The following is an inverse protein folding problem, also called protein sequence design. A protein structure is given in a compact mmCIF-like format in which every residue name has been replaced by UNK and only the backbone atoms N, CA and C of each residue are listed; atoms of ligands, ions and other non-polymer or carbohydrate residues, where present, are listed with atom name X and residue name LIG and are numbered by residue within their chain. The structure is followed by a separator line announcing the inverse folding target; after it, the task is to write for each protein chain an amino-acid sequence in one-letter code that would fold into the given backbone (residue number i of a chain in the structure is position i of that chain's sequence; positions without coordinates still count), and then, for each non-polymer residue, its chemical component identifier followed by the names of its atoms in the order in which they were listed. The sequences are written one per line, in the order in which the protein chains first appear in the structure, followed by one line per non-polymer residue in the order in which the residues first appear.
data_IF_330324368908
#
_entry.id   IF_330324368908
#
_cell.length_a   1.000
_cell.length_b   1.000
_cell.length_c   1.000
_cell.angle_alpha   90.00
_cell.angle_beta   90.00
_cell.angle_gamma   90.00
#
_symmetry.space_group_name_H-M   'P 1'
#
loop_
_entity.id
_entity.type
_entity.pdbx_description
1 polymer ?
#
# COMPACT_ATOMS: atom_id res chain seq x y z
N UNK A 1 11.94 15.97 -13.28
CA UNK A 1 12.24 15.55 -12.19
C UNK A 1 12.55 14.44 -11.50
N UNK A 2 13.97 14.38 -10.98
CA UNK A 2 13.93 12.68 -10.36
C UNK A 2 12.82 12.26 -9.60
N UNK A 3 13.11 11.30 -9.34
CA UNK A 3 11.63 10.28 -8.92
C UNK A 3 12.17 10.40 -7.00
N UNK A 4 13.56 10.65 -6.52
CA UNK A 4 13.78 10.84 -5.43
C UNK A 4 13.58 12.09 -4.94
N UNK A 5 13.66 13.09 -5.83
CA UNK A 5 13.57 14.39 -5.31
C UNK A 5 11.80 14.33 -5.00
N UNK A 6 10.44 13.58 -5.63
CA UNK A 6 9.55 14.13 -5.51
C UNK A 6 9.33 13.35 -4.35
N UNK A 7 9.96 11.86 -3.94
CA UNK A 7 9.79 11.21 -2.59
C UNK A 7 10.08 12.29 -1.42
N UNK A 8 11.35 13.07 -1.77
CA UNK A 8 11.98 13.64 -0.31
C UNK A 8 11.20 14.91 -0.04
N UNK A 9 10.25 15.64 -1.19
CA UNK A 9 9.00 16.54 -1.49
C UNK A 9 7.86 16.17 -0.25
N UNK A 10 8.03 14.74 -1.18
CA UNK A 10 6.49 14.37 -0.08
C UNK A 10 6.71 14.10 1.38
N UNK A 11 7.70 13.67 1.51
CA UNK A 11 8.11 13.37 2.95
C UNK A 11 8.12 14.28 3.76
N UNK A 12 8.59 15.46 3.17
CA UNK A 12 8.84 16.60 3.96
C UNK A 12 7.72 17.26 3.68
N UNK A 13 6.69 17.26 2.99
CA UNK A 13 4.87 17.92 3.03
C UNK A 13 4.35 17.58 4.15
N UNK A 14 4.54 15.51 4.46
CA UNK A 14 3.64 14.97 5.18
C UNK A 14 4.71 15.09 6.67
N UNK A 15 5.62 15.55 7.00
CA UNK A 15 6.42 15.89 7.96
C UNK A 15 5.54 17.41 8.77
N UNK A 16 5.53 18.06 7.68
CA UNK A 16 5.33 19.58 7.69
C UNK A 16 3.50 19.38 8.32
N UNK A 17 2.83 18.64 7.75
CA UNK A 17 1.49 18.37 8.31
C UNK A 17 1.32 17.75 9.41
N UNK A 18 1.99 16.02 9.86
CA UNK A 18 1.79 15.57 11.04
C UNK A 18 2.97 14.92 11.12
N UNK A 19 3.64 15.48 12.06
CA UNK A 19 5.27 14.67 12.33
C UNK A 19 5.01 13.30 13.31
N UNK A 20 3.83 13.40 13.86
CA UNK A 20 3.41 12.49 15.13
C UNK A 20 2.94 11.38 13.70
N UNK A 21 2.42 11.89 12.61
CA UNK A 21 2.02 10.08 12.04
C UNK A 21 2.90 9.64 11.42
N UNK A 22 4.13 9.85 11.07
CA UNK A 22 5.77 9.55 10.42
C UNK A 22 6.19 8.17 11.96
N UNK A 23 6.33 9.23 13.02
CA UNK A 23 6.22 8.22 14.33
C UNK A 23 5.66 7.00 14.80
N UNK A 24 4.29 7.36 14.68
CA UNK A 24 3.18 6.17 14.37
C UNK A 24 3.38 5.02 13.38
N UNK A 25 3.70 5.62 12.07
CA UNK A 25 4.16 4.53 11.01
C UNK A 25 5.15 3.88 11.26
N UNK A 26 6.60 4.37 11.85
CA UNK A 26 8.19 3.69 12.02
C UNK A 26 7.42 2.95 13.58
N UNK A 27 6.89 2.84 14.42
CA UNK A 27 6.32 2.27 15.90
C UNK A 27 5.18 1.07 15.09
N UNK A 28 4.41 1.58 14.04
CA UNK A 28 3.80 0.51 13.82
C UNK A 28 4.47 -0.56 12.83
N UNK A 29 5.55 -0.11 11.82
CA UNK A 29 6.44 -1.12 11.75
C UNK A 29 7.41 -1.73 11.82
N UNK A 30 8.05 -1.51 13.06
CA UNK A 30 9.07 -1.72 14.52
C UNK A 30 8.12 -3.14 14.87
N UNK A 31 6.74 -2.64 15.48
CA UNK A 31 6.12 -3.78 16.45
C UNK A 31 5.95 -4.74 15.24
N UNK A 32 5.67 -4.91 14.25
CA UNK A 32 5.20 -5.81 12.88
C UNK A 32 6.35 -6.66 12.86
N UNK A 33 7.70 -6.04 12.39
CA UNK A 33 9.08 -6.85 12.65
C UNK A 33 8.97 -7.83 13.59
N UNK A 34 9.17 -6.82 14.97
CA UNK A 34 8.96 -7.88 16.01
C UNK A 34 8.27 -9.13 16.09
N UNK A 35 7.32 -8.67 15.69
CA UNK A 35 6.37 -10.03 16.01
C UNK A 35 6.85 -10.98 15.09
N UNK A 36 7.35 -11.20 14.16
CA UNK A 36 7.87 -11.93 12.82
C UNK A 36 9.06 -12.48 13.08
N UNK A 37 9.85 -12.12 14.60
CA UNK A 37 10.99 -12.06 14.77
C UNK A 37 10.65 -13.14 16.02
N UNK A 38 9.85 -13.06 16.95
CA UNK A 38 9.05 -13.61 17.59
C UNK A 38 8.27 -14.88 17.56
N UNK A 39 7.69 -14.75 16.26
CA UNK A 39 6.68 -16.08 15.86
C UNK A 39 8.12 -16.58 14.88
N UNK A 40 9.46 -16.45 15.02
CA UNK A 40 9.72 -18.14 14.54
C UNK A 40 10.72 -18.34 15.48
N UNK A 41 11.25 -17.53 16.38
CA UNK A 41 12.54 -18.23 17.22
C UNK A 41 11.89 -18.63 18.58
N UNK A 42 10.36 -18.09 18.99
CA UNK A 42 10.07 -19.04 20.14
C UNK A 42 9.54 -20.13 19.89
N UNK A 43 8.94 -20.96 18.89
CA UNK A 43 8.79 -21.76 18.55
C UNK A 43 9.95 -22.74 17.94
N UNK A 44 10.97 -22.21 17.40
CA UNK A 44 12.18 -23.23 17.37
C UNK A 44 12.30 -23.57 19.01
N UNK A 45 12.71 -22.29 19.75
CA UNK A 45 12.93 -23.24 21.21
C UNK A 45 12.03 -23.98 21.41
N UNK A 46 10.65 -24.28 21.70
CA UNK A 46 9.66 -25.01 21.62
C UNK A 46 10.03 -26.88 20.82
N UNK A 47 10.32 -26.46 19.78
CA UNK A 47 10.71 -27.64 19.04
C UNK A 47 11.75 -28.83 19.26
N UNK A 48 12.83 -27.45 19.78
CA UNK A 48 14.00 -27.81 20.18
C UNK A 48 14.17 -28.70 21.68
N UNK A 49 12.86 -28.21 22.30
CA UNK A 49 12.81 -28.65 23.39
C UNK A 49 11.80 -30.58 23.73
N UNK A 50 10.79 -29.93 22.85
CA UNK A 50 9.45 -31.27 21.86
C UNK A 50 11.01 -32.66 21.86
N UNK A 51 11.83 -32.60 20.92
CA UNK A 51 12.90 -33.56 20.52
C UNK A 51 14.16 -33.83 20.91
N UNK A 52 14.25 -32.45 22.55
CA UNK A 52 15.06 -33.05 23.27
C UNK A 52 14.49 -33.92 24.82
N UNK A 53 14.56 -32.91 25.57
CA UNK A 53 14.57 -33.51 27.11
C UNK A 53 13.04 -33.66 27.29
N UNK A 54 12.16 -33.28 26.34
CA UNK A 54 10.86 -33.04 26.83
C UNK A 54 9.97 -32.82 28.11
N UNK A 55 11.02 -32.08 28.48
CA UNK A 55 10.67 -31.13 30.15
C UNK A 55 9.38 -30.50 29.98
N UNK A 56 8.01 -30.64 30.82
CA UNK A 56 6.57 -30.42 30.88
C UNK A 56 6.70 -29.01 31.30
N UNK A 57 7.32 -28.41 32.05
CA UNK A 57 7.48 -27.10 32.37
C UNK A 57 7.81 -26.31 31.46
N UNK A 58 8.96 -26.66 30.66
CA UNK A 58 9.31 -25.52 29.92
C UNK A 58 8.83 -25.58 28.24
N UNK A 59 7.93 -26.72 28.14
CA UNK A 59 7.11 -26.83 27.15
C UNK A 59 5.62 -26.11 27.37
N UNK A 60 5.19 -26.03 28.46
CA UNK A 60 4.48 -24.90 28.96
C UNK A 60 4.66 -23.91 29.07
N UNK A 61 5.47 -23.31 29.63
CA UNK A 61 6.77 -22.00 29.73
C UNK A 61 6.43 -21.56 28.35
N UNK A 62 7.29 -21.96 27.11
CA UNK A 62 7.37 -21.67 25.50
C UNK A 62 6.38 -21.61 25.26
N UNK A 63 5.08 -22.81 25.32
CA UNK A 63 3.77 -22.71 24.59
C UNK A 63 2.83 -21.31 24.80
N UNK A 64 2.92 -20.88 26.50
CA UNK A 64 2.24 -19.84 27.23
C UNK A 64 3.04 -18.60 26.79
N UNK A 65 4.33 -18.72 26.39
CA UNK A 65 5.01 -17.22 25.83
C UNK A 65 4.52 -16.86 23.89
N UNK A 66 4.59 -18.49 22.98
CA UNK A 66 3.82 -17.99 22.03
C UNK A 66 2.65 -17.77 21.95
N UNK A 67 1.39 -18.03 23.28
CA UNK A 67 0.04 -17.78 22.86
C UNK A 67 0.19 -16.11 23.78
N UNK A 68 0.58 -15.87 24.47
CA UNK A 68 1.01 -14.61 24.96
C UNK A 68 1.88 -13.46 24.34
N UNK A 69 2.46 -13.86 23.38
CA UNK A 69 3.22 -12.90 22.37
C UNK A 69 2.38 -12.51 21.33
N UNK A 70 1.65 -13.51 20.85
CA UNK A 70 0.25 -13.52 19.55
C UNK A 70 -0.16 -12.19 20.39
N UNK A 71 -0.90 -12.80 21.37
CA UNK A 71 -2.25 -11.87 21.80
C UNK A 71 -1.21 -10.63 22.39
N UNK A 72 -0.54 -9.96 22.69
CA UNK A 72 0.26 -8.58 22.77
C UNK A 72 0.25 -8.21 21.43
N UNK A 73 0.85 -9.25 20.25
CA UNK A 73 1.48 -7.89 19.20
C UNK A 73 -0.22 -8.20 18.43
N UNK A 74 -1.15 -8.86 18.43
CA UNK A 74 -2.27 -8.58 17.79
C UNK A 74 -3.26 -7.41 18.47
N UNK A 75 -2.97 -7.50 20.15
CA UNK A 75 -3.47 -5.63 20.83
C UNK A 75 -2.81 -4.72 20.30
N UNK A 76 -1.11 -4.76 19.86
CA UNK A 76 -0.69 -3.84 19.64
C UNK A 76 -0.74 -3.10 18.18
N UNK A 77 -1.22 -4.24 17.37
CA UNK A 77 -1.06 -4.02 15.83
C UNK A 77 -2.74 -3.61 15.93
N UNK A 78 -3.78 -3.66 16.37
CA UNK A 78 -5.01 -3.23 16.42
C UNK A 78 -5.19 -1.89 16.56
N UNK A 79 -4.28 -1.28 18.10
CA UNK A 79 -4.40 -0.11 18.43
C UNK A 79 -3.43 0.82 17.40
N UNK A 80 -2.48 -0.08 16.70
CA UNK A 80 -1.57 1.20 15.81
C UNK A 80 -2.63 1.28 14.48
N UNK A 81 -2.99 0.25 14.11
CA UNK A 81 -3.61 0.39 13.05
C UNK A 81 -4.74 1.16 13.14
N UNK A 82 -5.56 1.48 14.16
CA UNK A 82 -6.57 2.59 14.74
C UNK A 82 -5.84 3.85 14.38
N UNK A 83 -4.50 4.03 15.29
CA UNK A 83 -4.06 5.50 15.55
C UNK A 83 -3.78 5.69 14.01
N UNK A 84 -3.07 4.71 13.23
CA UNK A 84 -3.21 5.37 11.69
C UNK A 84 -4.22 5.74 10.63
N UNK A 85 -4.97 4.96 10.97
CA UNK A 85 -6.32 5.07 10.09
C UNK A 85 -6.95 6.66 10.72
N UNK A 86 -7.04 6.42 11.88
CA UNK A 86 -7.65 8.46 11.85
C UNK A 86 -6.42 9.25 12.11
N UNK A 87 -5.02 8.91 12.32
CA UNK A 87 -4.16 9.99 11.51
C UNK A 87 -4.53 10.11 10.19
N UNK A 88 -4.62 9.33 8.73
CA UNK A 88 -4.26 9.10 7.73
C UNK A 88 -5.52 10.06 7.61
N UNK A 89 -6.88 10.08 8.07
CA UNK A 89 -7.90 10.96 7.59
C UNK A 89 -7.49 12.15 8.01
N UNK A 90 -6.99 12.55 9.44
CA UNK A 90 -6.49 13.61 9.51
C UNK A 90 -5.05 14.47 8.41
N UNK A 91 -4.41 13.45 8.35
CA UNK A 91 -3.36 13.71 7.03
C UNK A 91 -3.90 14.25 6.03
N UNK A 92 -4.79 13.69 5.59
CA UNK A 92 -5.33 13.68 3.72
C UNK A 92 -6.46 15.23 3.85
N UNK A 93 -7.23 15.14 4.88
CA UNK A 93 -8.31 16.68 5.19
C UNK A 93 -6.71 17.70 5.14
N UNK A 94 -6.10 17.46 5.90
CA UNK A 94 -5.04 18.60 6.01
C UNK A 94 -4.04 18.77 4.92
N UNK A 95 -3.56 18.06 3.99
CA UNK A 95 -3.07 18.15 2.50
C UNK A 95 -4.20 18.96 1.64
N UNK A 96 -5.63 18.73 1.82
CA UNK A 96 -6.20 19.26 1.03
C UNK A 96 -6.88 20.59 1.01
N UNK A 97 -6.41 20.67 2.60
CA UNK A 97 -6.68 22.38 3.00
C UNK A 97 -5.38 23.20 2.78
N UNK A 98 -4.27 22.51 2.52
CA UNK A 98 -3.03 23.01 2.32
C UNK A 98 -2.95 23.35 0.27
N UNK A 99 -3.54 22.30 -0.22
CA UNK A 99 -3.82 22.29 -1.81
C UNK A 99 -4.46 23.65 -1.66
N UNK A 100 -5.57 23.49 -1.49
CA UNK A 100 -6.57 24.84 -1.81
C UNK A 100 -6.36 26.30 -1.16
N UNK A 101 -5.53 26.06 -0.24
CA UNK A 101 -4.61 27.33 0.00
C UNK A 101 -3.84 27.88 -1.03
N UNK A 102 -2.92 26.99 -1.63
CA UNK A 102 -2.36 27.29 -2.12
C UNK A 102 -2.60 27.69 -3.88
N UNK A 103 -3.60 27.16 -4.36
CA UNK A 103 -4.38 27.04 -5.12
C UNK A 103 -5.24 29.01 -5.09
N UNK A 104 -5.68 29.03 -3.72
CA UNK A 104 -6.37 30.36 -3.92
C UNK A 104 -5.26 31.94 -3.59
N UNK A 105 -4.05 31.39 -3.59
CA UNK A 105 -3.36 32.16 -3.81
C UNK A 105 -2.94 32.36 -5.33
N UNK A 106 -3.09 31.73 -5.87
CA UNK A 106 -2.49 31.87 -7.50
C UNK A 106 -3.07 33.21 -7.90
N UNK A 107 -2.13 34.13 -8.56
CA UNK A 107 -2.35 35.39 -9.09
C UNK A 107 -3.54 35.70 -10.25
N UNK A 108 -4.38 36.67 -10.11
CA UNK A 108 -5.59 36.83 -10.43
C UNK A 108 -5.50 37.04 -11.91
N UNK A 109 -4.23 37.56 -12.57
CA UNK A 109 -4.01 37.20 -14.22
C UNK A 109 -3.95 35.65 -14.27
N UNK A 110 -3.33 34.89 -13.31
CA UNK A 110 -2.83 33.23 -14.05
C UNK A 110 -4.39 32.62 -13.66
N UNK A 111 -5.69 33.27 -13.26
CA UNK A 111 -6.79 32.29 -13.12
C UNK A 111 -7.55 31.67 -14.16
N UNK A 112 -7.65 32.43 -15.80
CA UNK A 112 -7.76 31.85 -16.84
C UNK A 112 -6.80 30.91 -17.81
N UNK A 113 -5.10 30.94 -17.28
CA UNK A 113 -4.36 30.74 -18.40
C UNK A 113 -4.68 29.12 -18.11
N UNK A 114 -5.07 28.29 -19.24
CA UNK A 114 -4.97 27.06 -19.73
C UNK A 114 -3.61 26.44 -18.62
N UNK A 115 -2.55 26.44 -18.48
CA UNK A 115 -1.81 25.54 -18.06
C UNK A 115 -2.40 25.21 -16.41
N UNK A 116 -2.41 26.56 -15.70
CA UNK A 116 -2.98 26.62 -14.10
C UNK A 116 -3.82 26.17 -14.15
N UNK A 117 -4.81 25.87 -15.09
CA UNK A 117 -6.50 25.01 -14.96
C UNK A 117 -6.14 23.96 -14.78
N UNK A 118 -4.95 23.15 -15.79
CA UNK A 118 -4.93 22.08 -16.03
C UNK A 118 -4.19 21.49 -14.68
N UNK A 119 -3.05 22.22 -13.99
CA UNK A 119 -2.18 22.16 -12.95
C UNK A 119 -3.09 22.20 -11.82
N UNK A 120 -4.32 22.78 -12.06
CA UNK A 120 -5.19 22.61 -10.54
C UNK A 120 -5.67 21.07 -10.71
N UNK A 121 -6.24 21.17 -12.44
CA UNK A 121 -6.81 19.88 -12.16
C UNK A 121 -6.09 18.64 -11.80
N UNK A 122 -5.18 18.34 -11.84
CA UNK A 122 -4.45 17.43 -12.17
C UNK A 122 -3.95 17.13 -11.02
N UNK A 123 -4.20 18.10 -10.02
CA UNK A 123 -3.38 17.81 -8.71
C UNK A 123 -4.44 17.47 -7.69
N UNK A 124 -5.70 18.20 -7.94
CA UNK A 124 -6.78 18.01 -6.68
C UNK A 124 -7.34 16.72 -7.22
N UNK A 125 -6.87 15.84 -8.64
CA UNK A 125 -7.63 14.16 -9.04
C UNK A 125 -6.37 13.61 -8.04
N UNK A 126 -5.30 13.92 -8.63
CA UNK A 126 -4.11 13.10 -7.83
C UNK A 126 -4.74 12.83 -6.33
N UNK A 127 -4.81 14.10 -5.54
CA UNK A 127 -4.96 14.40 -4.38
C UNK A 127 -6.50 13.33 -4.24
N UNK A 128 -7.48 13.91 -4.54
CA UNK A 128 -8.86 13.81 -4.27
C UNK A 128 -9.79 12.15 -4.84
N UNK A 129 -9.28 11.96 -6.09
CA UNK A 129 -9.74 10.65 -7.00
C UNK A 129 -8.61 9.39 -6.51
N UNK A 130 -7.40 9.71 -6.70
CA UNK A 130 -6.54 8.47 -6.93
C UNK A 130 -6.12 8.32 -5.53
N UNK A 131 -6.07 8.75 -4.25
CA UNK A 131 -5.83 8.80 -2.58
C UNK A 131 -4.57 8.29 -2.97
N UNK A 132 -3.83 9.52 -3.56
CA UNK A 132 -2.15 8.98 -4.05
C UNK A 132 -1.37 9.15 -2.27
N UNK A 133 -1.93 10.62 -1.59
CA UNK A 133 -1.06 10.61 -0.34
C UNK A 133 -1.65 9.27 0.88
N UNK A 134 -2.66 8.35 0.96
CA UNK A 134 -3.23 7.42 1.69
C UNK A 134 -1.93 6.63 0.94
N UNK A 135 -2.43 5.94 -0.36
CA UNK A 135 -1.59 4.79 -1.10
C UNK A 135 -0.83 4.91 -1.05
N UNK A 136 0.35 5.99 -1.27
CA UNK A 136 1.78 5.98 -0.83
C UNK A 136 2.47 6.35 0.24
N UNK A 137 1.62 6.72 1.50
CA UNK A 137 2.34 6.28 3.03
C UNK A 137 2.11 4.69 2.59
N UNK A 138 0.92 4.39 2.64
CA UNK A 138 0.81 2.43 2.91
C UNK A 138 1.70 2.00 1.96
N UNK A 139 2.03 2.41 1.23
CA UNK A 139 3.07 1.57 0.27
C UNK A 139 4.31 1.63 0.77
N UNK A 140 4.46 2.68 1.28
CA UNK A 140 5.77 2.66 2.17
C UNK A 140 6.15 2.31 3.03
N UNK A 141 5.15 2.25 4.08
CA UNK A 141 5.16 1.51 5.02
C UNK A 141 5.03 -0.42 4.89
N UNK A 142 4.48 -0.84 3.92
CA UNK A 142 4.65 -2.49 3.65
C UNK A 142 6.30 -1.93 2.73
N UNK A 143 6.80 -1.37 2.16
CA UNK A 143 7.97 -1.43 1.98
C UNK A 143 8.84 -1.86 2.72
N UNK A 144 8.78 -0.75 3.67
CA UNK A 144 9.85 -0.90 4.70
C UNK A 144 9.91 -2.24 5.82
N UNK A 145 8.07 -2.25 6.04
CA UNK A 145 8.02 -3.70 6.41
C UNK A 145 8.41 -4.81 5.77
N UNK A 146 8.25 -5.04 4.45
CA UNK A 146 8.72 -6.32 3.80
C UNK A 146 10.20 -6.41 3.71
N UNK A 147 11.13 -4.95 3.73
CA UNK A 147 12.34 -4.99 3.76
C UNK A 147 12.93 -5.57 5.22
N UNK A 148 12.28 -4.88 6.35
CA UNK A 148 12.61 -5.76 7.73
C UNK A 148 12.59 -7.11 7.66
N UNK A 149 10.95 -7.98 7.21
CA UNK A 149 10.67 -9.02 7.34
C UNK A 149 11.80 -9.53 6.12
N UNK A 150 12.13 -9.48 4.94
CA UNK A 150 12.50 -10.50 4.40
C UNK A 150 14.47 -10.23 5.17
N UNK A 151 15.02 -9.04 5.22
CA UNK A 151 16.25 -9.04 5.91
C UNK A 151 15.98 -10.42 7.19
N UNK A 152 14.86 -10.16 7.92
CA UNK A 152 14.48 -10.70 9.14
C UNK A 152 15.17 -12.37 8.98
N UNK A 153 13.66 -12.78 7.71
CA UNK A 153 13.81 -14.37 7.43
C UNK A 153 15.27 -14.46 7.18
N UNK A 154 16.13 -14.01 6.43
CA UNK A 154 17.21 -14.19 5.92
C UNK A 154 18.17 -14.49 6.54
N UNK A 155 18.35 -13.63 7.32
CA UNK A 155 19.18 -13.54 8.96
C UNK A 155 19.06 -15.02 9.69
N UNK A 156 17.51 -15.28 9.87
CA UNK A 156 17.34 -16.35 10.41
C UNK A 156 17.68 -17.40 9.89
N UNK A 157 17.00 -17.56 8.48
CA UNK A 157 17.39 -19.01 7.62
C UNK A 157 19.07 -18.91 7.67
N UNK A 158 20.20 -17.92 7.84
CA UNK A 158 21.18 -18.35 7.65
C UNK A 158 21.56 -19.02 8.99
N UNK A 159 21.21 -18.83 10.17
CA UNK A 159 21.15 -19.26 11.17
C UNK A 159 20.97 -20.80 11.63
N UNK A 160 20.05 -21.66 10.64
CA UNK A 160 19.45 -22.76 10.47
C UNK A 160 20.64 -23.10 9.64
N UNK A 161 20.90 -22.66 7.65
CA UNK A 161 21.08 -23.72 7.02
C UNK A 161 21.37 -22.77 6.16
N UNK A 162 22.81 -22.44 5.73
CA UNK A 162 23.54 -21.50 4.55
C UNK A 162 22.74 -22.48 3.38
N UNK A 163 22.91 -23.80 3.01
CA UNK A 163 22.04 -24.30 1.59
C UNK A 163 20.39 -24.35 1.78
N UNK A 164 20.01 -23.57 2.71
CA UNK A 164 18.36 -23.08 2.33
C UNK A 164 18.25 -22.38 1.94
N UNK A 165 19.09 -21.14 2.21
CA UNK A 165 19.29 -20.09 1.37
C UNK A 165 19.43 -19.88 0.19
N UNK A 166 20.63 -20.50 0.01
CA UNK A 166 20.57 -21.07 -1.28
C UNK A 166 19.67 -21.51 -2.55
N UNK A 167 18.78 -22.39 -2.02
CA UNK A 167 18.29 -22.97 -2.83
C UNK A 167 16.64 -22.11 -2.91
N UNK A 168 16.09 -21.15 -1.76
CA UNK A 168 15.27 -20.26 -1.71
C UNK A 168 15.78 -19.10 -2.73
N UNK A 169 16.78 -18.82 -3.00
CA UNK A 169 17.86 -18.15 -3.84
C UNK A 169 17.26 -18.03 -5.38
N UNK A 170 17.90 -19.67 -5.82
CA UNK A 170 16.98 -20.41 -6.93
C UNK A 170 15.79 -20.25 -7.41
N UNK A 171 14.71 -20.55 -6.05
CA UNK A 171 13.65 -20.51 -6.42
C UNK A 171 12.89 -19.40 -6.83
N UNK A 172 13.47 -18.28 -5.89
CA UNK A 172 12.86 -17.05 -6.63
C UNK A 172 13.33 -16.48 -8.10
N UNK A 173 14.76 -16.87 -8.66
CA UNK A 173 14.90 -16.36 -9.37
C UNK A 173 14.17 -17.02 -10.76
N UNK A 174 13.95 -18.23 -10.24
CA UNK A 174 12.70 -19.54 -11.44
C UNK A 174 11.90 -18.78 -10.92
N UNK A 175 11.20 -18.08 -9.98
CA UNK A 175 9.74 -17.58 -10.16
C UNK A 175 9.75 -16.20 -10.93
N UNK A 176 10.91 -15.66 -10.87
CA UNK A 176 11.01 -14.07 -11.21
C UNK A 176 10.77 -14.42 -12.87
N UNK A 177 11.95 -15.46 -13.22
CA UNK A 177 11.48 -15.89 -14.84
C UNK A 177 10.38 -16.32 -15.54
N UNK A 178 9.38 -17.35 -14.78
CA UNK A 178 8.03 -17.74 -14.79
C UNK A 178 7.72 -16.62 -15.25
N UNK A 179 7.33 -15.23 -14.14
CA UNK A 179 6.89 -14.37 -14.01
C UNK A 179 6.75 -13.43 -14.76
N UNK A 180 7.94 -13.40 -15.16
CA UNK A 180 8.36 -12.23 -16.54
C UNK A 180 7.34 -12.89 -17.88
N UNK A 181 8.02 -13.94 -18.23
CA UNK A 181 7.03 -14.94 -19.32
C UNK A 181 5.54 -14.58 -18.98
N UNK A 182 5.05 -14.85 -17.95
CA UNK A 182 3.83 -14.20 -17.74
C UNK A 182 3.45 -13.38 -18.35
N UNK A 183 3.97 -12.19 -17.93
CA UNK A 183 3.95 -10.71 -17.93
C UNK A 183 3.58 -10.33 -19.60
N UNK A 184 4.40 -11.08 -20.60
CA UNK A 184 4.78 -10.58 -21.82
C UNK A 184 3.18 -11.07 -22.70
N UNK A 185 2.34 -12.19 -22.26
CA UNK A 185 1.30 -12.72 -22.63
C UNK A 185 0.03 -11.92 -21.71
N UNK A 186 0.38 -11.32 -20.45
CA UNK A 186 -0.84 -10.47 -19.82
C UNK A 186 -0.63 -9.00 -20.43
N UNK A 187 0.60 -8.44 -21.19
CA UNK A 187 0.17 -7.15 -21.44
C UNK A 187 -0.53 -7.58 -22.84
N UNK A 188 -0.02 -8.39 -24.11
CA UNK A 188 -0.89 -8.66 -24.74
C UNK A 188 -2.62 -8.63 -24.68
N UNK A 189 -3.01 -9.75 -23.69
CA UNK A 189 -4.28 -10.06 -23.38
C UNK A 189 -4.97 -8.28 -22.97
N UNK A 190 -4.08 -7.83 -22.05
CA UNK A 190 -4.39 -5.99 -21.91
C UNK A 190 -4.76 -5.06 -23.31
N UNK A 191 -4.21 -5.19 -23.98
CA UNK A 191 -3.91 -5.16 -25.37
C UNK A 191 -5.20 -4.90 -26.47
N UNK A 192 -5.86 -6.64 -26.50
CA UNK A 192 -7.19 -6.90 -27.12
C UNK A 192 -7.90 -6.34 -26.15
N UNK A 193 -8.05 -6.49 -24.92
CA UNK A 193 -9.34 -6.13 -23.75
C UNK A 193 -9.38 -4.64 -24.17
N UNK A 194 -8.36 -3.55 -24.28
CA UNK A 194 -8.64 -2.25 -24.02
C UNK A 194 -9.78 -1.83 -25.37
N UNK A 195 -9.40 -2.17 -26.44
CA UNK A 195 -10.76 -1.58 -27.32
C UNK A 195 -12.36 -2.26 -27.65
N UNK A 196 -12.48 -3.81 -26.23
CA UNK A 196 -13.81 -4.20 -26.28
C UNK A 196 -13.72 -3.55 -24.81
N UNK A 197 -13.32 -2.92 -23.67
CA UNK A 197 -13.57 -2.45 -23.14
C UNK A 197 -14.50 -0.65 -23.10
N UNK A 198 -13.51 -0.24 -24.20
CA UNK A 198 -13.75 1.58 -24.72
C UNK A 198 -14.83 0.98 -25.40
N UNK A 199 -15.91 0.32 -26.36
CA UNK A 199 -16.64 -0.20 -27.08
C UNK A 199 -18.14 -0.03 -25.79
N UNK A 200 -17.47 -1.40 -25.07
CA UNK A 200 -18.18 -1.53 -23.53
C UNK A 200 -18.67 0.31 -23.27
N UNK A 201 -17.95 0.46 -22.92
CA UNK A 201 -17.59 1.96 -21.79
C UNK A 201 -18.60 2.78 -22.31
N UNK A 202 -18.79 3.00 -24.13
CA UNK A 202 -19.31 3.91 -24.85
C UNK A 202 -20.83 3.50 -24.76
N UNK A 203 -21.25 2.27 -24.69
CA UNK A 203 -22.92 1.83 -25.13
C UNK A 203 -23.14 1.91 -23.44
N UNK A 204 -22.31 2.06 -22.47
CA UNK A 204 -23.32 1.62 -21.30
C UNK A 204 -23.04 3.26 -20.97
N UNK A 205 -22.26 4.45 -21.45
CA UNK A 205 -22.75 5.20 -20.83
C UNK A 205 -23.22 6.03 -21.62
N UNK A 206 -23.51 5.79 -22.71
CA UNK A 206 -24.67 6.58 -23.38
C UNK A 206 -25.84 6.02 -23.46
N UNK A 207 -26.18 4.81 -22.80
CA UNK A 207 -26.95 4.28 -22.04
C UNK A 207 -27.83 4.99 -20.60
N UNK A 208 -26.90 5.20 -20.17
CA UNK A 208 -27.06 5.99 -18.39
C UNK A 208 -27.07 6.99 -18.50
N UNK A 209 -27.43 8.12 -19.64
CA UNK A 209 -26.57 9.38 -19.88
C UNK A 209 -27.73 10.09 -19.82
N UNK A 210 -28.30 11.07 -19.40
CA UNK A 210 -29.39 11.81 -19.12
C UNK A 210 -29.59 13.03 -20.05
N UNK A 211 -28.35 13.13 -20.65
CA UNK A 211 -27.91 14.66 -21.66
C UNK A 211 -29.17 14.44 -23.18
N UNK A 212 -28.85 13.11 -23.17
CA UNK A 212 -29.82 12.74 -24.27
C UNK A 212 -31.25 13.00 -24.13
N UNK A 213 -31.90 12.96 -22.97
CA UNK A 213 -33.10 12.13 -23.21
C UNK A 213 -33.80 13.31 -23.67
N UNK A 214 -34.07 14.62 -23.62
CA UNK A 214 -34.93 15.62 -24.57
C UNK A 214 -34.59 15.49 -26.18
N UNK A 215 -33.52 15.40 -26.57
CA UNK A 215 -33.59 15.11 -28.00
C UNK A 215 -34.29 13.81 -28.52
N UNK A 216 -34.33 12.85 -27.36
CA UNK A 216 -34.80 11.35 -27.83
C UNK A 216 -36.34 11.56 -28.13
N UNK A 217 -36.85 12.33 -26.79
CA UNK A 217 -38.07 12.67 -26.76
C UNK A 217 -38.33 13.48 -28.12
N UNK A 218 -37.72 14.46 -28.22
CA UNK A 218 -37.97 15.96 -29.08
C UNK A 218 -38.09 14.94 -30.60
N UNK A 219 -37.05 14.57 -30.80
CA UNK A 219 -36.73 13.27 -32.50
C UNK A 219 -37.74 11.71 -32.11
N UNK A 220 -38.66 11.41 -31.49
CA UNK A 220 -39.26 10.30 -31.22
C UNK A 220 -38.32 9.21 -31.92
N UNK A 221 -37.08 9.14 -31.32
CA UNK A 221 -35.86 7.80 -31.03
C UNK A 221 -36.27 7.05 -30.35
N UNK A 222 -37.38 7.54 -29.37
CA UNK A 222 -37.68 6.20 -28.49
C UNK A 222 -38.37 4.96 -29.12
N UNK A 223 -38.56 4.55 -30.24
CA UNK A 223 -39.27 3.93 -30.60
C UNK A 223 -38.38 2.71 -31.51
N UNK A 224 -37.04 2.99 -31.62
CA UNK A 224 -35.90 2.20 -32.22
C UNK A 224 -35.39 0.63 -31.45
#
# INVERSE_FOLDING_TARGET
MNNFKKLKMFFALSWEISPAYMFILLGNTLISSAQIFLNIIIPKYLIDELVGACEVDRLILFGGLIVLSNLLFAFLEKTMKRLLDVKAIYVKEKMNQTMAKKIMNVEFAHLEDPYYLDLKERSVFALNVMSVMQNLISNITIAFKSVATITGLIIIMLTLSWVLVVFLIITIILSIFAYKSFMEYQQDFYKQLIPVNRKYGYYVNLAGTDTLQKDIRMLNLNKM
#
